data_IF_229687638052
#
_entry.id   IF_229687638052
#
_cell.length_a   1.000
_cell.length_b   1.000
_cell.length_c   1.000
_cell.angle_alpha   90.00
_cell.angle_beta   90.00
_cell.angle_gamma   90.00
#
_symmetry.space_group_name_H-M   'P 1'
#
loop_
_entity.id
_entity.type
_entity.pdbx_description
1 polymer ?
#
# COMPACT_ATOMS: atom_id res chain seq x y z
N UNK A 1 25.36 10.28 -39.10
CA UNK A 1 24.26 10.85 -38.48
C UNK A 1 23.54 9.83 -37.63
N UNK A 2 23.90 9.76 -36.29
CA UNK A 2 23.13 8.92 -35.30
C UNK A 2 21.44 9.60 -35.41
N UNK A 3 20.64 8.14 -35.82
CA UNK A 3 19.41 8.31 -36.01
C UNK A 3 18.92 8.40 -34.33
N UNK A 4 19.05 9.30 -33.34
CA UNK A 4 18.30 9.63 -32.10
C UNK A 4 17.54 8.92 -32.06
N UNK A 5 16.93 7.71 -31.34
CA UNK A 5 15.62 7.09 -31.04
C UNK A 5 14.65 8.14 -30.65
N UNK A 6 13.54 8.33 -31.16
CA UNK A 6 12.19 9.32 -30.70
C UNK A 6 12.19 8.92 -29.56
N UNK A 7 12.35 10.57 -28.59
CA UNK A 7 12.01 10.05 -27.03
C UNK A 7 10.67 10.18 -26.78
N UNK A 8 10.36 8.91 -25.98
CA UNK A 8 8.89 8.82 -25.54
C UNK A 8 8.27 8.14 -24.56
N UNK A 9 7.90 8.41 -23.37
CA UNK A 9 7.19 7.81 -22.39
C UNK A 9 5.91 6.91 -22.42
N UNK A 10 6.28 5.54 -21.90
CA UNK A 10 5.00 4.89 -21.78
C UNK A 10 5.11 4.97 -20.34
N UNK A 11 3.54 5.71 -20.26
CA UNK A 11 3.01 5.42 -18.74
C UNK A 11 2.16 4.72 -18.35
N UNK A 12 1.99 3.95 -17.58
CA UNK A 12 1.06 2.90 -17.08
C UNK A 12 -0.22 3.47 -16.69
N UNK A 13 -1.12 2.38 -16.35
CA UNK A 13 -2.68 2.48 -16.24
C UNK A 13 -2.68 1.14 -15.74
N UNK A 14 -3.15 0.68 -14.76
CA UNK A 14 -3.93 1.71 -13.32
C UNK A 14 -2.63 2.12 -13.08
N UNK A 15 -2.23 3.28 -12.23
CA UNK A 15 -1.57 3.94 -11.60
C UNK A 15 -1.96 4.71 -10.27
N UNK A 16 -1.34 5.44 -9.24
CA UNK A 16 -2.29 6.18 -7.96
C UNK A 16 -3.15 6.01 -7.24
N UNK A 17 -4.03 7.06 -6.71
CA UNK A 17 -4.73 6.29 -5.38
C UNK A 17 -5.95 4.83 -6.10
N UNK A 18 -5.52 4.09 -5.60
CA UNK A 18 -6.78 2.87 -5.23
C UNK A 18 -7.67 3.34 -4.23
N UNK A 19 -8.87 2.69 -4.55
CA UNK A 19 -10.26 2.43 -3.69
C UNK A 19 -9.98 3.19 -2.44
N UNK A 20 -8.82 2.28 -1.43
CA UNK A 20 -8.76 1.95 -0.46
C UNK A 20 -8.01 3.02 0.40
N UNK A 21 -7.26 3.79 -0.40
CA UNK A 21 -6.28 5.01 -0.12
C UNK A 21 -7.29 6.09 -0.44
N UNK A 22 -7.96 6.26 -1.51
CA UNK A 22 -9.02 7.14 -1.77
C UNK A 22 -10.01 7.46 -0.66
N UNK A 23 -10.13 6.30 -0.07
CA UNK A 23 -11.34 6.50 1.07
C UNK A 23 -10.91 7.15 2.44
N UNK A 24 -9.26 6.62 2.45
CA UNK A 24 -8.25 6.86 3.84
C UNK A 24 -8.10 8.52 4.08
N UNK A 25 -7.88 8.68 2.79
CA UNK A 25 -7.49 10.13 2.73
C UNK A 25 -9.16 11.37 2.70
N UNK A 26 -9.80 10.85 2.08
CA UNK A 26 -11.15 11.31 2.42
C UNK A 26 -11.65 11.45 3.38
N UNK A 27 -11.16 10.29 4.69
CA UNK A 27 -11.89 10.22 5.87
C UNK A 27 -11.36 11.83 6.89
N UNK A 28 -10.06 11.68 6.80
CA UNK A 28 -9.04 12.75 7.17
C UNK A 28 -9.65 14.24 6.83
N UNK A 29 -9.99 14.45 5.30
CA UNK A 29 -10.28 15.26 5.43
C UNK A 29 -11.97 15.65 5.64
N UNK A 30 -13.16 14.86 5.91
CA UNK A 30 -14.28 14.41 5.93
C UNK A 30 -14.34 15.22 7.50
N UNK A 31 -13.41 14.36 7.98
CA UNK A 31 -13.30 14.61 9.68
C UNK A 31 -13.12 16.40 9.83
N UNK A 32 -11.68 16.43 9.37
CA UNK A 32 -11.66 18.20 9.28
C UNK A 32 -12.61 19.00 8.97
N UNK A 33 -13.35 18.81 8.15
CA UNK A 33 -14.29 19.44 7.32
C UNK A 33 -16.11 19.76 8.74
N UNK A 34 -15.59 18.01 9.26
CA UNK A 34 -16.75 18.45 10.34
C UNK A 34 -17.05 18.63 11.74
N UNK A 35 -15.51 18.45 12.67
CA UNK A 35 -15.38 18.31 13.65
C UNK A 35 -13.92 19.91 13.59
N UNK A 36 -14.10 20.12 12.81
CA UNK A 36 -12.68 21.23 12.85
C UNK A 36 -10.94 20.61 13.20
N UNK A 37 -9.96 21.66 13.33
CA UNK A 37 -8.79 21.20 13.44
C UNK A 37 -8.74 21.12 15.21
N UNK A 38 -7.92 20.64 15.78
CA UNK A 38 -6.93 19.69 15.39
C UNK A 38 -7.99 18.21 15.00
N UNK A 39 -7.37 17.03 14.16
CA UNK A 39 -7.89 15.99 14.10
C UNK A 39 -6.53 15.13 14.13
N UNK A 40 -6.53 14.00 15.39
CA UNK A 40 -5.29 13.16 15.51
C UNK A 40 -5.34 11.97 14.21
N UNK A 41 -4.36 11.67 13.67
CA UNK A 41 -3.96 10.95 12.31
C UNK A 41 -3.18 9.54 13.45
N UNK A 42 -2.85 8.58 13.67
CA UNK A 42 -2.68 7.32 14.22
C UNK A 42 -1.36 7.02 12.78
N UNK A 43 0.06 7.16 13.10
CA UNK A 43 0.81 6.84 11.58
C UNK A 43 0.20 7.63 11.00
N UNK A 44 0.94 7.28 9.20
CA UNK A 44 0.67 8.14 8.61
C UNK A 44 -1.07 7.36 7.88
N UNK A 45 -1.63 8.36 7.28
CA UNK A 45 -3.06 7.75 7.04
C UNK A 45 -2.75 7.03 5.57
N UNK A 46 -1.78 6.66 4.86
CA UNK A 46 -1.47 6.31 3.49
C UNK A 46 0.16 6.51 3.50
N UNK A 47 1.11 5.41 2.94
CA UNK A 47 2.46 5.80 2.98
C UNK A 47 2.69 6.59 1.49
N UNK A 48 2.63 8.09 1.90
CA UNK A 48 3.20 9.25 1.02
C UNK A 48 3.54 10.27 1.46
N UNK A 49 4.64 10.89 1.23
CA UNK A 49 4.67 12.75 2.16
C UNK A 49 3.88 13.56 1.60
N UNK A 50 3.61 13.50 0.27
CA UNK A 50 2.99 14.62 -0.26
C UNK A 50 1.05 15.13 0.73
N UNK A 51 0.79 13.57 0.85
CA UNK A 51 -0.69 13.79 1.10
C UNK A 51 -0.39 13.75 2.59
N UNK A 52 0.73 13.37 3.67
CA UNK A 52 0.74 14.06 4.56
C UNK A 52 0.99 15.26 4.82
N UNK A 53 1.73 16.02 4.41
CA UNK A 53 2.28 17.29 4.46
C UNK A 53 0.96 17.92 3.91
N UNK A 54 -0.19 17.33 2.87
CA UNK A 54 -1.24 18.17 2.42
C UNK A 54 -2.13 18.20 3.81
N UNK A 55 -2.43 17.19 4.37
CA UNK A 55 -3.48 17.13 5.50
C UNK A 55 -2.78 17.84 6.99
N UNK A 56 -1.41 17.68 7.14
CA UNK A 56 -0.67 19.03 8.02
C UNK A 56 -1.17 20.21 7.87
N UNK A 57 -1.21 20.42 6.29
CA UNK A 57 -1.69 21.97 6.52
C UNK A 57 -2.93 22.52 6.75
N UNK A 58 -3.64 21.20 6.56
CA UNK A 58 -5.37 21.50 6.82
C UNK A 58 -5.44 21.75 8.68
N UNK A 59 -4.74 21.02 8.95
CA UNK A 59 -4.60 21.04 10.53
C UNK A 59 -4.38 18.95 11.17
N UNK A 60 -4.31 18.53 10.27
CA UNK A 60 -4.50 16.71 10.64
C UNK A 60 -2.92 17.03 11.93
N UNK A 61 -2.80 16.30 12.92
CA UNK A 61 -1.82 16.60 13.72
C UNK A 61 -1.51 14.48 13.72
N UNK A 62 -0.32 14.56 13.07
CA UNK A 62 0.07 12.75 12.81
C UNK A 62 0.90 12.62 14.12
N UNK A 63 0.37 11.17 14.54
CA UNK A 63 1.14 10.73 15.83
C UNK A 63 1.51 9.54 15.83
N UNK A 64 2.27 8.95 16.64
CA UNK A 64 2.68 7.37 16.60
C UNK A 64 1.78 6.63 17.09
N UNK A 65 1.61 6.51 18.21
CA UNK A 65 0.63 6.35 19.38
C UNK A 65 -0.34 6.78 19.63
N UNK A 66 -1.57 6.20 20.17
CA UNK A 66 -2.53 6.73 20.80
C UNK A 66 -2.33 7.40 22.28
N UNK A 67 -1.60 7.35 22.97
CA UNK A 67 -0.79 7.74 24.65
C UNK A 67 -0.72 9.09 24.17
N UNK A 68 -0.07 9.66 22.61
CA UNK A 68 0.14 10.86 22.47
C UNK A 68 -1.24 11.97 21.77
N UNK A 69 -2.20 11.65 21.74
CA UNK A 69 -3.61 12.03 21.60
C UNK A 69 -3.92 12.56 22.91
N UNK A 70 -4.66 13.61 22.84
CA UNK A 70 -5.27 14.50 24.03
C UNK A 70 -6.12 13.43 24.54
N UNK A 71 -6.73 13.18 25.14
CA UNK A 71 -7.85 12.54 26.40
C UNK A 71 -9.29 13.09 25.53
N UNK A 72 -10.20 12.63 24.98
CA UNK A 72 -11.45 12.59 24.52
C UNK A 72 -11.51 13.21 23.54
N UNK A 73 -10.57 13.58 21.99
CA UNK A 73 -9.78 14.09 21.26
C UNK A 73 -9.85 13.01 19.93
N UNK A 74 -10.19 13.49 18.72
CA UNK A 74 -10.94 12.54 17.84
C UNK A 74 -9.44 11.82 17.27
N UNK A 75 -9.41 10.73 16.81
CA UNK A 75 -8.37 10.00 16.26
C UNK A 75 -8.84 9.31 14.99
N UNK A 76 -8.12 9.41 14.01
CA UNK A 76 -7.85 8.54 12.62
C UNK A 76 -7.35 7.27 12.91
N UNK A 77 -7.82 6.15 12.22
CA UNK A 77 -6.90 5.43 12.30
C UNK A 77 -6.42 5.01 10.85
N UNK A 78 -5.22 4.90 10.10
CA UNK A 78 -4.98 4.81 8.93
C UNK A 78 -5.58 3.20 8.18
N UNK A 79 -5.04 3.49 6.32
CA UNK A 79 -5.43 2.23 5.65
C UNK A 79 -4.93 1.63 5.93
N UNK A 80 -3.86 1.15 7.02
CA UNK A 80 -2.73 -0.16 7.10
C UNK A 80 -3.86 -0.91 7.49
N UNK A 81 -4.69 -0.55 8.98
CA UNK A 81 -5.28 -0.85 9.66
C UNK A 81 -4.53 -1.36 11.21
N UNK A 82 -5.35 -1.69 12.24
CA UNK A 82 -4.82 -1.34 13.78
C UNK A 82 -5.03 -3.04 14.49
N UNK A 83 -4.29 -3.43 14.93
CA UNK A 83 -3.95 -4.46 16.35
C UNK A 83 -5.80 -4.22 16.90
N UNK A 84 -6.59 -4.97 17.56
CA UNK A 84 -7.71 -5.08 19.34
C UNK A 84 -6.85 -3.80 19.95
N UNK A 85 -5.31 -4.48 20.78
CA UNK A 85 -4.61 -3.47 21.58
C UNK A 85 -4.57 -1.86 21.37
N UNK A 86 -4.64 -1.33 19.87
CA UNK A 86 -4.89 -0.15 19.75
C UNK A 86 -6.15 0.60 19.61
N UNK A 87 -7.09 0.17 19.56
CA UNK A 87 -8.65 0.25 19.65
C UNK A 87 -8.83 0.20 21.22
N UNK A 88 -8.75 -0.87 22.32
CA UNK A 88 -8.28 -0.55 23.69
C UNK A 88 -7.95 0.33 23.72
N UNK A 89 -6.46 0.27 23.39
CA UNK A 89 -5.88 2.07 24.11
C UNK A 89 -6.45 3.53 23.66
N UNK A 90 -7.20 3.27 23.12
CA UNK A 90 -7.98 4.59 22.02
C UNK A 90 -9.36 4.89 22.89
N UNK A 91 -10.24 3.47 23.62
CA UNK A 91 -11.04 3.54 24.47
C UNK A 91 -10.67 3.63 25.62
N UNK A 92 -9.78 3.46 26.23
CA UNK A 92 -9.14 3.32 27.72
C UNK A 92 -8.81 5.13 27.82
N UNK A 93 -8.52 5.97 26.65
CA UNK A 93 -8.27 7.22 26.47
C UNK A 93 -9.49 7.97 25.96
N UNK A 94 -10.53 7.73 26.11
CA UNK A 94 -11.84 7.71 25.67
C UNK A 94 -11.94 8.40 24.13
N UNK A 95 -10.89 7.68 23.46
CA UNK A 95 -10.97 8.54 22.15
C UNK A 95 -12.25 8.51 21.22
N UNK A 96 -12.25 8.97 20.35
CA UNK A 96 -13.36 9.26 19.42
C UNK A 96 -12.51 8.69 18.36
N UNK A 97 -13.01 7.72 17.54
CA UNK A 97 -12.05 7.11 17.07
C UNK A 97 -13.20 6.83 15.82
N UNK A 98 -12.38 6.62 13.89
CA UNK A 98 -12.64 6.57 13.06
C UNK A 98 -12.09 5.97 12.39
N UNK A 99 -11.94 4.52 11.79
CA UNK A 99 -11.16 3.45 11.36
C UNK A 99 -11.67 3.64 10.15
N UNK A 100 -10.27 4.23 9.68
CA UNK A 100 -10.18 4.64 7.97
C UNK A 100 -9.40 3.29 7.34
N UNK A 101 -9.10 1.52 8.15
CA UNK A 101 -8.68 0.50 7.88
C UNK A 101 -9.22 0.35 6.40
N UNK A 102 -8.53 -0.35 5.03
CA UNK A 102 -8.80 -0.39 4.12
C UNK A 102 -10.12 -1.95 3.87
N UNK A 103 -10.56 -1.71 3.59
CA UNK A 103 -11.84 -2.85 3.44
C UNK A 103 -11.18 -4.51 3.07
N UNK A 104 -9.88 -4.53 1.93
CA UNK A 104 -9.58 -4.77 1.98
C UNK A 104 -8.62 -5.62 2.80
N UNK A 105 -7.58 -4.88 3.79
CA UNK A 105 -7.29 -5.17 5.48
C UNK A 105 -7.60 -5.65 6.35
N UNK A 106 -9.30 -5.44 6.35
CA UNK A 106 -10.01 -6.20 7.39
C UNK A 106 -10.73 -7.24 6.99
N UNK A 107 -10.44 -7.84 5.36
CA UNK A 107 -10.90 -8.87 5.04
C UNK A 107 -10.26 -9.86 5.70
N UNK A 108 -8.08 -9.35 5.58
CA UNK A 108 -6.78 -10.75 5.95
C UNK A 108 -7.25 -10.43 7.75
N UNK A 109 -7.71 -9.27 8.76
CA UNK A 109 -7.56 -9.23 9.53
C UNK A 109 -8.64 -10.25 10.26
N UNK A 110 -9.73 -10.25 9.65
CA UNK A 110 -10.89 -11.55 9.69
C UNK A 110 -11.10 -12.53 9.37
N UNK A 111 -10.09 -12.75 8.55
CA UNK A 111 -9.47 -14.51 7.93
C UNK A 111 -8.44 -15.06 9.05
N UNK A 112 -7.33 -14.31 9.60
CA UNK A 112 -6.74 -13.92 10.58
C UNK A 112 -7.55 -14.68 11.89
N UNK A 113 -8.51 -13.76 12.62
CA UNK A 113 -9.75 -14.33 13.52
C UNK A 113 -10.00 -15.84 13.33
N UNK A 114 -10.34 -15.68 11.93
CA UNK A 114 -11.20 -16.66 11.88
C UNK A 114 -10.42 -18.51 11.77
N UNK A 115 -9.38 -18.08 11.14
CA UNK A 115 -8.13 -19.08 11.37
C UNK A 115 -7.89 -19.81 12.70
N UNK A 116 -7.39 -18.19 13.80
CA UNK A 116 -7.09 -18.49 14.96
C UNK A 116 -8.60 -19.52 15.62
N UNK A 117 -9.63 -19.08 15.23
CA UNK A 117 -11.04 -19.86 16.23
C UNK A 117 -10.84 -21.27 15.87
N UNK A 118 -10.32 -21.35 15.06
CA UNK A 118 -10.25 -23.02 14.49
C UNK A 118 -8.91 -23.98 14.91
N UNK A 119 -8.05 -23.33 15.48
CA UNK A 119 -6.91 -23.05 16.04
C UNK A 119 -6.36 -23.61 14.93
N UNK A 120 -5.66 -23.01 14.20
CA UNK A 120 -5.18 -23.14 13.28
C UNK A 120 -3.51 -22.23 13.21
N UNK A 121 -2.10 -22.89 13.23
CA UNK A 121 -1.49 -22.13 13.43
C UNK A 121 -1.25 -21.24 12.16
N UNK A 122 -0.92 -19.78 11.87
CA UNK A 122 -1.15 -18.79 10.71
C UNK A 122 0.31 -18.08 10.34
N UNK A 123 0.45 -18.46 9.17
CA UNK A 123 2.04 -17.99 8.80
C UNK A 123 1.54 -17.13 7.47
N UNK A 124 1.95 -15.63 8.28
CA UNK A 124 1.46 -14.33 7.55
C UNK A 124 2.95 -14.19 7.02
N UNK A 125 3.00 -14.36 5.69
CA UNK A 125 3.89 -13.49 5.01
C UNK A 125 3.73 -12.12 4.75
N UNK A 126 4.74 -11.32 5.19
CA UNK A 126 4.86 -9.87 4.96
C UNK A 126 6.30 -9.56 5.23
N UNK A 127 6.27 -8.39 5.46
CA UNK A 127 7.79 -7.55 5.91
C UNK A 127 7.43 -6.84 7.76
N UNK A 128 8.80 -7.51 8.45
CA UNK A 128 8.58 -7.07 9.40
C UNK A 128 8.83 -5.32 9.94
N UNK A 129 7.79 -5.10 10.92
CA UNK A 129 7.88 -3.70 11.15
C UNK A 129 7.39 -2.83 10.26
N UNK A 130 5.94 -3.62 9.77
CA UNK A 130 5.38 -2.61 8.50
C UNK A 130 3.78 -2.78 9.03
N UNK A 131 2.78 -1.34 9.57
CA UNK A 131 1.91 -1.65 10.40
C UNK A 131 1.11 -2.34 9.62
N UNK A 132 0.42 -2.68 9.22
CA UNK A 132 -0.11 -3.60 8.09
C UNK A 132 0.01 -5.27 8.72
N UNK A 133 1.15 -5.52 8.35
CA UNK A 133 1.39 -6.83 9.12
C UNK A 133 1.71 -6.93 10.77
N UNK A 134 1.95 -5.53 11.37
CA UNK A 134 2.08 -5.45 13.07
C UNK A 134 0.16 -5.24 13.46
N UNK A 135 -0.97 -4.82 12.57
CA UNK A 135 -1.97 -4.98 12.63
C UNK A 135 -2.52 -6.17 12.69
N UNK A 136 -2.51 -6.99 11.26
CA UNK A 136 -2.41 -8.37 11.33
C UNK A 136 -2.25 -9.67 12.23
N UNK A 137 -1.29 -9.54 12.89
CA UNK A 137 -0.36 -10.28 13.86
C UNK A 137 -1.20 -9.98 15.25
N UNK A 138 -1.28 -8.75 15.28
CA UNK A 138 -1.90 -8.62 16.27
C UNK A 138 -3.95 -8.99 16.60
N UNK A 139 -4.33 -9.52 15.53
CA UNK A 139 -5.65 -10.39 15.85
C UNK A 139 -5.47 -11.79 16.32
N UNK A 140 -4.32 -12.20 16.37
CA UNK A 140 -4.36 -13.46 16.73
C UNK A 140 -2.86 -14.07 17.43
N UNK A 141 -2.04 -13.07 18.01
CA UNK A 141 -0.82 -12.85 18.05
C UNK A 141 0.43 -14.38 18.76
N UNK A 142 -0.83 -15.44 19.06
CA UNK A 142 -0.54 -16.59 19.57
C UNK A 142 -0.73 -18.10 18.27
N UNK A 143 -1.18 -17.13 17.36
CA UNK A 143 -1.43 -18.07 16.06
C UNK A 143 -0.68 -17.49 15.14
N UNK A 144 -0.27 -16.59 15.28
CA UNK A 144 0.05 -16.23 13.77
C UNK A 144 2.03 -15.73 14.29
N UNK A 145 2.68 -16.41 12.84
CA UNK A 145 4.05 -16.18 12.79
C UNK A 145 4.15 -15.40 11.33
N UNK A 146 5.40 -14.49 11.43
CA UNK A 146 5.75 -13.82 10.22
C UNK A 146 6.67 -14.81 9.27
N UNK A 147 6.39 -14.76 8.16
CA UNK A 147 7.42 -15.32 7.23
C UNK A 147 8.02 -13.94 5.98
N UNK A 148 8.92 -13.68 6.78
CA UNK A 148 9.72 -12.39 5.98
C UNK A 148 10.96 -13.05 4.89
N UNK A 149 10.39 -13.59 3.83
CA UNK A 149 11.32 -13.71 2.54
C UNK A 149 10.92 -15.55 2.91
N UNK A 150 11.71 -15.98 1.85
CA UNK A 150 11.95 -17.34 1.43
C UNK A 150 13.16 -17.98 2.96
N UNK A 151 13.91 -17.40 2.97
CA UNK A 151 14.79 -18.03 4.40
C UNK A 151 14.53 -17.81 5.27
N UNK A 152 13.21 -17.68 6.36
CA UNK A 152 12.54 -17.71 7.48
C UNK A 152 11.78 -18.88 7.51
N UNK A 153 11.70 -18.81 6.49
CA UNK A 153 10.62 -20.77 6.39
C UNK A 153 11.61 -21.31 7.45
N UNK A 154 12.45 -21.74 7.51
CA UNK A 154 13.57 -22.71 8.39
C UNK A 154 13.27 -22.85 9.22
N UNK A 155 12.85 -21.38 10.18
CA UNK A 155 12.93 -21.54 11.40
C UNK A 155 11.32 -21.19 12.01
N UNK A 156 10.60 -21.64 10.90
CA UNK A 156 8.95 -21.60 11.19
C UNK A 156 8.64 -22.99 12.71
N UNK A 157 7.98 -22.72 13.56
CA UNK A 157 7.63 -23.52 14.67
C UNK A 157 6.05 -23.47 14.39
N UNK A 158 5.82 -24.86 14.57
CA UNK A 158 4.07 -24.82 14.66
C UNK A 158 3.56 -26.22 15.44
N UNK A 159 2.53 -25.89 16.03
CA UNK A 159 1.79 -26.68 17.21
C UNK A 159 1.23 -28.59 15.85
N UNK A 160 0.75 -28.32 15.05
CA UNK A 160 0.22 -29.44 14.40
C UNK A 160 0.46 -29.35 12.71
N UNK A 161 2.00 -29.90 12.21
CA UNK A 161 1.78 -29.75 10.69
C UNK A 161 0.37 -29.59 9.27
N UNK A 162 -0.12 -30.23 10.65
CA UNK A 162 -1.74 -30.55 9.43
C UNK A 162 -2.52 -29.61 10.19
N UNK A 163 -2.39 -28.33 10.66
CA UNK A 163 -3.23 -27.56 10.80
C UNK A 163 -2.39 -25.90 10.63
N UNK A 164 -2.11 -25.77 9.80
CA UNK A 164 -1.40 -24.67 9.33
C UNK A 164 -2.16 -24.02 7.59
N UNK A 165 -2.31 -22.68 8.22
CA UNK A 165 -2.88 -21.90 7.11
C UNK A 165 -1.95 -20.85 6.48
N UNK A 166 -1.92 -20.26 5.58
CA UNK A 166 -1.30 -19.11 5.22
C UNK A 166 -2.04 -17.52 5.00
N UNK A 167 -1.44 -16.72 5.46
CA UNK A 167 -1.74 -15.17 5.22
C UNK A 167 -1.02 -14.28 4.50
N UNK A 168 -1.57 -13.35 4.03
CA UNK A 168 -0.40 -12.10 3.26
C UNK A 168 -0.53 -10.91 3.41
N UNK A 169 0.25 -9.78 3.64
CA UNK A 169 0.45 -8.51 3.48
C UNK A 169 -0.13 -7.96 2.13
N UNK A 170 -1.20 -7.23 2.12
CA UNK A 170 -2.16 -6.72 1.12
C UNK A 170 -0.94 -6.17 -0.20
N UNK A 171 0.24 -5.57 -0.18
CA UNK A 171 0.68 -5.19 -0.71
C UNK A 171 2.53 -5.40 -1.61
N UNK A 172 2.25 -7.09 -1.38
CA UNK A 172 3.48 -7.78 -1.66
C UNK A 172 3.86 -7.62 -3.25
N UNK A 173 4.73 -8.48 -3.40
CA UNK A 173 5.03 -9.14 -5.32
C UNK A 173 4.08 -9.98 -5.19
N UNK A 174 3.37 -10.32 -6.31
CA UNK A 174 2.39 -11.66 -6.37
C UNK A 174 3.24 -13.22 -6.50
N UNK A 175 4.51 -12.32 -7.69
CA UNK A 175 5.49 -13.63 -7.98
C UNK A 175 6.33 -14.04 -6.75
N UNK A 176 6.99 -13.06 -5.87
CA UNK A 176 7.51 -13.34 -4.84
C UNK A 176 6.51 -14.60 -3.66
N UNK A 177 5.66 -14.10 -3.83
CA UNK A 177 4.39 -14.73 -2.38
C UNK A 177 4.20 -15.60 -2.92
N UNK A 178 3.89 -16.12 -4.18
CA UNK A 178 3.26 -17.41 -4.69
C UNK A 178 5.01 -18.78 -4.52
N UNK A 179 6.38 -18.03 -4.78
CA UNK A 179 7.41 -18.47 -5.01
C UNK A 179 7.66 -18.88 -3.57
N UNK A 180 7.13 -18.06 -2.32
CA UNK A 180 7.36 -18.04 -0.69
C UNK A 180 6.24 -19.51 -0.35
N UNK A 181 4.84 -19.50 -1.16
CA UNK A 181 3.68 -20.26 -0.87
C UNK A 181 4.56 -22.01 -1.13
N UNK A 182 4.88 -21.42 -2.05
CA UNK A 182 5.40 -23.45 -3.05
C UNK A 182 6.69 -23.97 -2.32
N UNK A 183 7.06 -22.91 -1.51
CA UNK A 183 8.52 -23.25 -0.27
C UNK A 183 7.18 -24.04 0.86
N UNK A 184 7.00 -22.80 1.27
CA UNK A 184 5.68 -23.52 2.52
C UNK A 184 4.84 -24.83 2.11
N UNK A 185 4.47 -25.29 0.57
CA UNK A 185 3.91 -26.33 0.51
C UNK A 185 4.66 -27.56 0.76
N UNK A 186 6.41 -27.18 -0.04
CA UNK A 186 6.81 -28.14 0.44
C UNK A 186 7.52 -29.24 2.08
N UNK A 187 7.37 -27.67 2.59
CA UNK A 187 7.16 -28.31 3.96
C UNK A 187 5.78 -28.43 4.62
N UNK A 188 5.22 -27.98 4.52
CA UNK A 188 3.39 -27.83 5.17
C UNK A 188 2.71 -28.88 4.10
N UNK A 189 2.70 -29.92 3.12
CA UNK A 189 2.06 -30.24 2.25
C UNK A 189 -0.06 -30.60 2.58
N UNK A 190 -0.39 -30.42 3.22
CA UNK A 190 -1.89 -29.49 3.69
C UNK A 190 -1.80 -28.21 4.23
N UNK A 191 -1.09 -27.22 3.69
CA UNK A 191 -1.36 -25.84 4.10
C UNK A 191 -2.34 -25.28 3.48
N UNK A 192 -3.44 -24.70 4.25
CA UNK A 192 -4.06 -23.75 4.04
C UNK A 192 -4.46 -23.03 3.51
N UNK A 193 -4.83 -22.42 2.23
CA UNK A 193 -4.94 -21.17 1.24
C UNK A 193 -6.29 -20.19 2.10
N UNK A 194 -5.96 -19.21 2.01
CA UNK A 194 -7.09 -17.83 2.35
C UNK A 194 -8.07 -18.11 1.22
N UNK A 195 -9.30 -18.39 1.81
CA UNK A 195 -10.57 -18.12 0.59
C UNK A 195 -10.32 -17.41 -0.69
N UNK A 196 -9.52 -16.23 -0.82
CA UNK A 196 -9.52 -15.36 -1.64
C UNK A 196 -8.30 -14.94 -1.86
N UNK A 197 -7.68 -14.15 -2.77
CA UNK A 197 -6.08 -13.68 -2.56
C UNK A 197 -6.21 -12.60 -1.83
N UNK A 198 -5.20 -12.42 -0.93
CA UNK A 198 -5.12 -11.33 -0.14
C UNK A 198 -3.71 -9.98 -0.64
N UNK A 199 -3.53 -10.17 -1.62
CA UNK A 199 -2.55 -9.10 -2.37
C UNK A 199 -3.89 -8.83 -2.99
N UNK A 200 -4.28 -7.16 -2.76
CA UNK A 200 -5.26 -6.81 -3.28
C UNK A 200 -4.71 -6.68 -4.96
N UNK A 201 -5.96 -6.21 -5.30
CA UNK A 201 -6.24 -5.91 -6.54
C UNK A 201 -5.70 -4.75 -7.22
N UNK A 202 -5.70 -3.75 -6.57
CA UNK A 202 -4.46 -2.26 -6.59
C UNK A 202 -3.19 -2.43 -6.84
N UNK A 203 -2.93 -3.36 -5.94
CA UNK A 203 -1.17 -4.47 -5.62
C UNK A 203 -1.21 -4.68 -7.21
N UNK A 204 -2.03 -6.01 -7.58
CA UNK A 204 -1.71 -7.14 -8.94
C UNK A 204 -1.83 -6.11 -10.15
N UNK A 205 -3.24 -5.29 -10.16
CA UNK A 205 -3.07 -4.57 -11.67
C UNK A 205 -2.10 -3.70 -11.98
N UNK A 206 -1.39 -2.82 -10.72
CA UNK A 206 0.01 -2.12 -11.10
C UNK A 206 0.97 -3.30 -11.06
N UNK A 207 1.35 -4.24 -10.70
CA UNK A 207 2.25 -5.27 -11.03
C UNK A 207 2.18 -5.47 -12.64
N UNK A 208 0.89 -5.90 -12.99
CA UNK A 208 0.54 -6.47 -14.26
C UNK A 208 0.46 -5.29 -15.07
N UNK A 209 0.63 -3.64 -14.88
CA UNK A 209 1.14 -2.75 -15.64
C UNK A 209 2.46 -2.55 -16.08
N UNK A 210 2.99 -2.46 -14.68
CA UNK A 210 4.83 -2.44 -14.96
C UNK A 210 5.13 -3.81 -15.60
N UNK A 211 4.45 -4.67 -15.53
CA UNK A 211 5.12 -5.91 -16.78
C UNK A 211 4.80 -5.84 -18.10
N UNK A 212 3.74 -5.02 -18.37
CA UNK A 212 4.10 -4.49 -19.59
C UNK A 212 4.60 -3.42 -20.05
N UNK A 213 5.01 -2.71 -19.19
CA UNK A 213 5.75 -1.52 -20.01
C UNK A 213 7.59 -1.25 -19.90
N UNK A 214 7.87 -2.70 -18.75
CA UNK A 214 9.27 -2.33 -18.53
C UNK A 214 10.53 -3.10 -19.37
N UNK A 215 9.66 -4.01 -20.04
CA UNK A 215 10.65 -4.79 -20.98
C UNK A 215 10.65 -3.72 -22.16
N UNK A 216 10.38 -2.78 -22.43
CA UNK A 216 9.97 -1.61 -23.39
C UNK A 216 10.98 -0.50 -23.10
N UNK A 217 11.20 -0.58 -21.61
CA UNK A 217 11.63 0.97 -21.19
C UNK A 217 12.93 0.64 -20.94
N UNK A 218 13.59 1.66 -21.40
CA UNK A 218 15.23 1.45 -20.89
C UNK A 218 15.54 2.56 -19.67
N UNK A 219 14.46 3.51 -18.69
CA UNK A 219 14.33 3.66 -17.64
C UNK A 219 12.87 3.35 -17.12
N UNK A 220 12.76 3.17 -15.79
CA UNK A 220 11.45 2.80 -15.38
C UNK A 220 11.56 4.16 -14.09
N UNK A 221 10.71 5.01 -13.88
CA UNK A 221 10.83 6.02 -12.61
C UNK A 221 9.44 5.66 -12.34
N UNK A 222 9.44 5.22 -10.72
CA UNK A 222 8.07 5.13 -9.73
C UNK A 222 7.82 6.33 -8.88
N UNK A 223 6.87 6.44 -9.15
CA UNK A 223 6.41 7.96 -8.01
C UNK A 223 5.99 7.21 -6.72
N UNK A 224 6.29 7.50 -5.62
CA UNK A 224 5.70 7.09 -4.50
C UNK A 224 7.09 7.22 -3.47
N UNK A 225 6.53 6.96 -2.20
CA UNK A 225 7.67 7.10 -0.81
C UNK A 225 8.37 5.70 -0.68
N UNK A 226 9.25 5.99 0.38
CA UNK A 226 10.61 4.47 0.48
C UNK A 226 9.25 3.98 1.30
N UNK A 227 9.12 4.45 2.13
CA UNK A 227 7.99 3.24 3.13
C UNK A 227 6.87 2.69 2.82
N UNK A 228 6.86 2.99 1.19
CA UNK A 228 5.23 2.79 1.08
C UNK A 228 5.93 1.35 -0.15
N UNK A 229 5.36 0.12 0.38
CA UNK A 229 5.52 -1.43 0.30
C UNK A 229 5.02 -1.51 -1.10
N UNK A 230 4.22 -0.73 -1.34
CA UNK A 230 3.69 -1.13 -2.67
C UNK A 230 4.42 -0.66 -3.94
N UNK A 231 4.64 0.47 -3.65
CA UNK A 231 6.07 1.52 -4.29
C UNK A 231 7.02 1.12 -4.66
N UNK A 232 7.72 0.55 -3.95
CA UNK A 232 9.14 -0.18 -3.58
C UNK A 232 8.74 -1.41 -4.48
N UNK A 233 8.15 -2.33 -4.59
CA UNK A 233 7.59 -3.46 -5.08
C UNK A 233 7.39 -2.89 -6.86
N UNK A 234 6.84 -1.89 -7.32
CA UNK A 234 6.55 -1.55 -8.50
C UNK A 234 8.74 -1.30 -8.99
N UNK A 235 8.88 -0.64 -7.99
CA UNK A 235 10.74 -0.97 -9.18
C UNK A 235 11.37 -1.76 -8.90
N UNK A 236 11.27 -2.77 -8.25
CA UNK A 236 11.98 -4.46 -7.87
C UNK A 236 11.02 -5.03 -9.28
N UNK A 237 9.68 -4.97 -9.68
CA UNK A 237 9.33 -5.80 -10.37
C UNK A 237 9.55 -5.45 -11.87
N UNK A 238 10.26 -3.54 -11.94
CA UNK A 238 10.31 -2.94 -13.10
C UNK A 238 11.79 -3.99 -13.48
N UNK A 239 12.27 -4.06 -12.57
CA UNK A 239 14.29 -4.57 -13.05
C UNK A 239 13.62 -6.08 -12.89
N UNK A 240 12.89 -7.01 -12.76
CA UNK A 240 12.90 -8.29 -12.70
C UNK A 240 12.16 -8.49 -14.20
N UNK A 241 11.47 -7.56 -14.49
CA UNK A 241 10.84 -7.93 -16.23
C UNK A 241 11.41 -7.11 -17.05
N UNK A 242 12.90 -6.58 -17.06
CA UNK A 242 13.46 -6.37 -17.85
C UNK A 242 14.04 -4.66 -18.17
N UNK A 243 13.81 -3.80 -16.88
CA UNK A 243 13.87 -2.10 -17.42
C UNK A 243 15.38 -2.35 -16.83
N UNK A 244 16.02 -1.89 -18.04
CA UNK A 244 18.01 -1.42 -17.75
C UNK A 244 18.15 -0.73 -16.26
N UNK A 245 17.48 0.09 -15.61
CA UNK A 245 17.17 0.74 -14.63
C UNK A 245 15.84 1.37 -14.61
N UNK A 246 15.71 1.21 -12.94
CA UNK A 246 14.59 1.43 -12.11
C UNK A 246 14.57 2.62 -10.84
N UNK A 247 13.83 3.39 -10.71
CA UNK A 247 14.15 4.79 -9.60
C UNK A 247 12.42 4.89 -8.75
N UNK A 248 12.93 4.90 -7.55
CA UNK A 248 11.66 5.44 -6.42
C UNK A 248 11.58 7.02 -6.57
N UNK A 249 11.43 7.86 -6.40
CA UNK A 249 10.71 9.37 -6.24
C UNK A 249 9.59 9.54 -5.73
N UNK A 250 9.80 10.47 -4.49
CA UNK A 250 8.74 11.33 -3.71
C UNK A 250 7.93 12.44 -4.66
N UNK A 251 9.03 13.11 -5.08
CA UNK A 251 8.65 14.35 -6.06
C UNK A 251 9.35 14.22 -7.56
N UNK A 252 9.22 14.79 -8.51
CA UNK A 252 9.90 14.91 -9.72
C UNK A 252 11.29 15.95 -9.71
N UNK A 253 11.37 16.27 -8.26
CA UNK A 253 12.31 16.98 -8.34
C UNK A 253 13.53 16.26 -8.04
N UNK A 254 13.52 15.23 -7.15
CA UNK A 254 14.58 14.21 -7.03
C UNK A 254 14.90 13.70 -8.29
N UNK A 255 14.08 13.41 -9.36
CA UNK A 255 14.48 12.72 -10.77
C UNK A 255 15.96 13.02 -11.29
N UNK A 256 16.66 12.82 -11.31
CA UNK A 256 18.23 13.25 -11.98
C UNK A 256 18.41 13.18 -13.34
N UNK A 257 19.03 14.07 -13.64
CA UNK A 257 19.40 14.58 -15.52
C UNK A 257 20.28 13.16 -16.22
N UNK A 258 21.48 12.75 -15.35
CA UNK A 258 22.20 12.09 -15.41
C UNK A 258 21.75 10.73 -16.05
N UNK A 259 20.06 10.00 -15.34
CA UNK A 259 19.45 9.23 -15.50
C UNK A 259 18.91 9.05 -16.75
N UNK A 260 18.62 9.90 -17.26
CA UNK A 260 18.20 9.97 -19.19
C UNK A 260 19.65 9.38 -20.07
N UNK A 261 20.32 9.95 -19.89
CA UNK A 261 21.72 9.79 -20.43
C UNK A 261 21.50 8.37 -21.22
N UNK A 262 21.39 8.42 -22.47
CA UNK A 262 21.38 7.30 -23.65
C UNK A 262 19.98 6.76 -23.74
N UNK A 263 18.64 7.16 -23.41
CA UNK A 263 17.66 6.71 -22.78
C UNK A 263 16.44 7.37 -23.74
N UNK A 264 16.33 6.43 -24.18
CA UNK A 264 15.31 6.83 -25.34
C UNK A 264 13.68 6.34 -24.76
N UNK A 265 13.30 5.72 -24.71
CA UNK A 265 11.83 5.14 -23.78
C UNK A 265 12.03 5.35 -22.45
N UNK A 266 11.08 5.97 -21.72
CA UNK A 266 11.13 6.21 -20.50
C UNK A 266 9.83 5.42 -19.73
N UNK A 267 9.50 4.78 -18.81
CA UNK A 267 8.53 4.01 -18.33
C UNK A 267 8.18 4.89 -17.07
N UNK A 268 6.82 5.16 -16.72
CA UNK A 268 6.56 5.63 -15.59
C UNK A 268 5.10 5.18 -15.41
N UNK A 269 4.95 4.93 -13.88
CA UNK A 269 4.36 4.69 -13.35
C UNK A 269 3.97 5.33 -11.71
N UNK A 270 3.18 4.95 -10.70
CA UNK A 270 3.19 5.41 -9.34
C UNK A 270 2.44 4.30 -8.15
N UNK A 271 2.73 4.13 -6.95
CA UNK A 271 1.91 3.64 -6.01
C UNK A 271 0.60 3.75 -5.75
N UNK A 272 -0.49 2.85 -5.03
CA UNK A 272 -1.55 2.94 -4.75
C UNK A 272 -2.15 4.18 -3.90
N UNK A 273 -0.66 4.79 -3.20
CA UNK A 273 -1.01 5.58 -2.44
C UNK A 273 -0.31 7.34 -2.99
N UNK A 274 -0.25 7.32 -3.94
CA UNK A 274 0.30 8.32 -4.93
C UNK A 274 -1.10 9.80 -5.84
N UNK A 275 -1.15 10.68 -4.91
CA UNK A 275 -2.11 11.37 -5.64
C UNK A 275 -1.44 12.00 -7.77
N UNK A 276 -2.50 11.54 -8.36
CA UNK A 276 -2.13 11.80 -9.52
C UNK A 276 -1.24 13.73 -10.29
N UNK A 277 -1.61 14.26 -9.29
CA UNK A 277 -0.68 15.40 -9.64
C UNK A 277 1.33 15.35 -9.25
N UNK A 278 1.49 14.42 -8.82
CA UNK A 278 2.76 14.17 -8.74
C UNK A 278 3.01 13.39 -9.98
N UNK A 279 2.15 12.92 -10.40
CA UNK A 279 2.81 12.02 -11.76
C UNK A 279 2.97 12.86 -12.95
N UNK A 280 1.66 14.13 -12.53
CA UNK A 280 1.55 15.07 -13.66
C UNK A 280 3.20 16.04 -13.73
N UNK A 281 3.74 16.07 -12.40
CA UNK A 281 4.71 16.95 -11.97
C UNK A 281 6.27 16.37 -13.07
N UNK A 282 6.01 14.89 -13.11
CA UNK A 282 7.01 14.18 -13.57
C UNK A 282 7.06 14.67 -14.90
N UNK A 283 5.84 14.03 -15.90
CA UNK A 283 5.78 14.43 -16.66
C UNK A 283 5.95 15.37 -17.56
N UNK A 284 5.97 16.61 -17.04
CA UNK A 284 6.00 18.22 -17.05
C UNK A 284 7.58 17.94 -16.78
N UNK A 285 8.47 17.35 -15.96
CA UNK A 285 9.84 17.40 -15.66
C UNK A 285 10.47 16.88 -16.85
N UNK A 286 9.79 15.65 -17.39
CA UNK A 286 10.43 14.65 -18.54
C UNK A 286 9.80 15.40 -20.19
N UNK A 287 8.82 16.37 -20.18
CA UNK A 287 8.43 17.25 -21.55
C UNK A 287 9.47 17.69 -21.42
N UNK A 288 10.27 18.71 -20.58
CA UNK A 288 11.31 19.76 -20.79
C UNK A 288 12.21 19.19 -21.27
N UNK A 289 12.51 18.03 -20.91
CA UNK A 289 14.01 17.09 -21.57
C UNK A 289 13.76 16.53 -23.10
N UNK A 290 12.73 16.40 -23.57
CA UNK A 290 12.30 15.96 -24.42
C UNK A 290 11.77 14.55 -24.98
N UNK A 291 11.45 14.33 -23.72
CA UNK A 291 10.03 13.23 -23.35
C UNK A 291 8.65 13.77 -23.41
N UNK A 292 8.04 14.55 -24.75
CA UNK A 292 6.99 15.14 -24.62
C UNK A 292 6.15 14.20 -25.50
N UNK A 293 6.10 12.94 -25.87
CA UNK A 293 5.59 11.84 -26.32
C UNK A 293 5.01 10.80 -25.54
N UNK A 294 3.80 11.44 -25.17
CA UNK A 294 3.25 9.92 -23.76
C UNK A 294 2.37 8.92 -24.36
N UNK A 295 2.67 7.91 -24.35
CA UNK A 295 1.76 6.66 -24.13
C UNK A 295 1.21 6.18 -23.17
N UNK A 296 -0.15 6.11 -23.36
CA UNK A 296 -0.76 5.60 -22.09
C UNK A 296 -0.64 4.05 -22.45
N UNK A 297 -0.12 2.96 -21.52
CA UNK A 297 -0.60 1.50 -21.59
C UNK A 297 -1.57 1.32 -20.75
N UNK A 298 -2.61 0.59 -20.89
CA UNK A 298 -3.92 0.04 -20.01
C UNK A 298 -3.71 -1.21 -20.12
N UNK A 299 -3.30 -1.60 -18.94
CA UNK A 299 -3.21 -3.39 -18.69
C UNK A 299 -4.66 -3.89 -17.69
N UNK A 300 -5.66 -2.80 -17.28
CA UNK A 300 -6.75 -3.15 -16.77
C UNK A 300 -7.49 -1.92 -16.40
N UNK A 301 -8.62 -1.53 -16.22
CA UNK A 301 -9.71 -0.57 -16.00
C UNK A 301 -9.68 -0.88 -14.22
N UNK A 302 -9.95 0.02 -12.96
CA UNK A 302 -10.64 -0.14 -11.97
C UNK A 302 -11.96 0.85 -11.70
N UNK A 303 -12.67 0.32 -10.90
CA UNK A 303 -14.02 0.54 -10.70
C UNK A 303 -14.55 0.75 -9.26
N UNK A 304 -13.40 -0.19 -8.59
CA UNK A 304 -13.76 0.00 -7.06
C UNK A 304 -13.78 1.20 -6.04
N UNK A 305 -14.96 1.40 -5.77
CA UNK A 305 -15.15 2.52 -4.11
C UNK A 305 -15.54 2.11 -3.20
N UNK A 306 -15.17 2.36 -2.47
CA UNK A 306 -15.08 2.20 -0.81
C UNK A 306 -15.99 3.66 -0.45
N UNK A 307 -17.06 3.02 0.53
CA UNK A 307 -17.68 3.74 1.04
C UNK A 307 -17.16 4.13 2.71
N UNK A 308 -16.99 5.42 3.00
CA UNK A 308 -16.34 6.11 4.04
C UNK A 308 -16.65 5.45 5.31
N UNK A 309 -16.08 5.73 6.58
CA UNK A 309 -16.59 4.54 7.78
C UNK A 309 -17.66 4.82 8.29
N UNK A 310 -18.68 3.82 8.79
CA UNK A 310 -19.93 4.04 8.75
C UNK A 310 -20.33 5.00 10.10
N UNK A 311 -19.36 5.26 10.96
CA UNK A 311 -19.48 6.36 11.76
C UNK A 311 -19.44 7.43 11.68
N UNK A 312 -18.24 8.23 10.60
CA UNK A 312 -18.23 9.28 9.86
C UNK A 312 -19.27 9.62 9.04
N UNK A 313 -19.70 8.60 8.32
CA UNK A 313 -20.83 9.10 7.59
C UNK A 313 -22.61 9.32 8.43
N UNK A 314 -22.14 8.30 8.98
CA UNK A 314 -23.60 9.15 10.44
C UNK A 314 -23.39 10.32 10.69
N UNK A 315 -22.79 10.86 10.77
CA UNK A 315 -22.24 12.31 11.75
C UNK A 315 -22.45 13.11 10.53
N UNK A 316 -22.07 12.99 9.65
CA UNK A 316 -22.25 13.85 8.40
C UNK A 316 -23.36 14.10 7.66
N UNK A 317 -24.23 12.87 7.80
CA UNK A 317 -25.80 12.76 7.53
C UNK A 317 -26.49 13.57 8.34
N UNK A 318 -25.89 13.35 9.29
CA UNK A 318 -26.81 13.90 10.71
C UNK A 318 -26.40 15.50 11.12
N UNK A 319 -25.14 16.24 10.53
CA UNK A 319 -24.65 17.38 10.29
C UNK A 319 -25.24 18.13 8.64
N UNK A 320 -25.99 17.15 8.01
CA UNK A 320 -26.85 17.92 6.63
C UNK A 320 -25.89 17.84 6.10
N UNK A 321 -24.27 16.90 5.78
CA UNK A 321 -23.32 17.28 4.91
C UNK A 321 -23.05 15.97 4.35
#
# INVERSE_FOLDING_TARGET
>A
MSTAGKKQVLLAAPRGYCAGVDRAVVTVEKALDLYGKPVYVRKQIVHNKYVVQTLEERGAIFVDETDEVPEGAIVVFSAHGVSPAVHQSAAERNLKTIDATCPLVTKVHNEAKRFAADDYDILLIGHEGHEEVDGTAGEAPQHIQLVDGIESIKNIKVRDENKVAWLSQTTLSVDETLATVAELRKRFPNLIDPPSDDICYATQNRQVAIKEIAPKADLVLIVGSKNSSNSVRLVEVSLEYGAKAAYLIDFAAEAKEEWLSGVTTVGVSSGASVPEILVKDLLDWLAKRGFADVQIITATEEHLLFSLPVELRKELKAAGK
#
